data_IF_125016688008
#
_entry.id   IF_125016688008
#
_cell.length_a   1.000
_cell.length_b   1.000
_cell.length_c   1.000
_cell.angle_alpha   90.00
_cell.angle_beta   90.00
_cell.angle_gamma   90.00
#
_symmetry.space_group_name_H-M   'P 1'
#
loop_
_entity.id
_entity.type
_entity.pdbx_description
1 polymer ?
#
# COMPACT_ATOMS: atom_id res chain seq x y z
N UNK A 1 44.36 37.20 15.22
CA UNK A 1 43.46 37.57 14.10
C UNK A 1 42.40 36.00 13.49
N UNK A 2 42.10 35.69 14.38
CA UNK A 2 40.33 36.11 14.03
C UNK A 2 39.80 34.65 13.12
N UNK A 3 38.81 33.87 14.12
CA UNK A 3 37.75 34.07 14.37
C UNK A 3 36.93 34.21 13.15
N UNK A 4 35.74 32.80 12.64
CA UNK A 4 34.33 33.35 12.40
C UNK A 4 34.23 31.22 12.70
N UNK A 5 33.13 31.14 13.04
CA UNK A 5 31.73 32.16 13.22
C UNK A 5 31.02 31.03 13.84
N UNK A 6 30.05 31.32 15.03
CA UNK A 6 29.33 30.80 15.49
C UNK A 6 27.92 30.76 14.72
N UNK A 7 27.44 29.69 14.82
CA UNK A 7 26.00 29.85 13.81
C UNK A 7 25.04 29.31 14.80
N UNK A 8 24.14 30.05 15.71
CA UNK A 8 22.89 30.19 16.66
C UNK A 8 21.56 29.58 15.55
N UNK A 9 21.23 28.69 16.68
CA UNK A 9 20.14 27.44 15.90
C UNK A 9 19.05 28.22 17.35
N UNK A 10 18.07 28.86 16.51
CA UNK A 10 16.95 29.15 17.19
C UNK A 10 15.99 27.80 17.19
N UNK A 11 15.47 27.48 18.17
CA UNK A 11 14.30 26.94 18.46
C UNK A 11 12.99 27.70 18.64
N UNK A 12 11.95 27.21 17.63
CA UNK A 12 10.84 27.43 18.01
C UNK A 12 9.55 26.37 17.74
N UNK A 13 8.77 26.74 18.65
CA UNK A 13 7.95 25.28 19.35
C UNK A 13 6.87 25.81 18.70
N UNK A 14 5.96 24.43 17.76
CA UNK A 14 4.46 24.80 17.67
C UNK A 14 4.04 23.32 17.89
N UNK A 15 3.49 23.02 19.11
CA UNK A 15 2.10 22.64 19.81
C UNK A 15 1.26 21.24 18.92
N UNK A 16 1.51 20.58 19.24
CA UNK A 16 0.61 19.22 19.18
C UNK A 16 -0.62 19.47 20.34
N UNK A 17 -1.91 19.99 20.18
CA UNK A 17 -2.94 19.58 21.14
C UNK A 17 -3.54 18.01 20.84
N UNK A 18 -3.12 17.48 21.80
CA UNK A 18 -4.03 16.56 21.74
C UNK A 18 -5.17 16.24 22.70
N UNK A 19 -6.48 15.93 22.15
CA UNK A 19 -8.11 16.36 23.07
C UNK A 19 -7.93 14.65 23.44
N UNK A 20 -7.79 14.72 24.71
CA UNK A 20 -8.15 13.38 25.81
C UNK A 20 -9.34 13.94 26.15
N UNK A 21 -10.22 12.88 25.92
CA UNK A 21 -11.64 12.73 26.41
C UNK A 21 -11.44 12.50 28.24
N UNK A 22 -12.22 13.47 28.77
CA UNK A 22 -12.50 12.82 30.31
C UNK A 22 -13.85 13.52 30.77
N UNK A 23 -14.96 13.33 31.85
CA UNK A 23 -16.17 13.91 31.46
C UNK A 23 -16.48 14.74 33.48
N UNK A 24 -16.81 15.58 32.87
CA UNK A 24 -18.04 16.00 34.01
C UNK A 24 -18.37 17.27 34.51
N UNK A 25 -19.32 17.45 33.90
CA UNK A 25 -19.61 19.11 34.64
C UNK A 25 -21.13 19.12 34.74
N UNK A 26 -22.52 17.86 35.63
CA UNK A 26 -23.62 18.11 36.51
C UNK A 26 -23.34 19.60 36.93
N UNK A 27 -24.45 20.46 36.61
CA UNK A 27 -24.59 21.35 37.55
C UNK A 27 -25.69 21.38 38.06
N UNK A 28 -26.22 21.38 39.10
CA UNK A 28 -27.43 20.94 40.14
C UNK A 28 -28.98 21.90 39.93
N UNK A 29 -30.09 21.04 40.24
CA UNK A 29 -31.57 21.73 40.61
C UNK A 29 -32.27 21.95 39.79
N UNK A 30 -32.94 21.46 39.25
CA UNK A 30 -34.52 20.85 38.89
C UNK A 30 -34.95 20.17 39.51
N UNK A 31 -36.00 20.08 41.23
CA UNK A 31 -37.33 19.44 41.38
C UNK A 31 -37.99 19.09 40.37
N UNK A 32 -39.00 18.08 40.48
CA UNK A 32 -39.58 17.55 40.02
C UNK A 32 -39.79 16.13 39.57
N UNK A 33 -40.77 15.53 40.84
CA UNK A 33 -41.37 14.46 41.09
C UNK A 33 -41.37 13.34 40.32
N UNK A 34 -41.45 12.03 41.32
CA UNK A 34 -41.86 10.82 41.12
C UNK A 34 -42.56 10.23 39.88
N UNK A 35 -42.55 9.31 38.86
CA UNK A 35 -43.68 8.43 38.60
C UNK A 35 -42.52 7.12 38.51
N UNK A 36 -42.74 5.63 39.07
CA UNK A 36 -42.45 4.77 38.77
C UNK A 36 -43.69 4.21 37.03
N UNK A 37 -42.88 3.35 36.44
CA UNK A 37 -43.86 3.51 35.24
C UNK A 37 -42.81 1.63 34.94
N UNK A 38 -43.35 0.33 35.39
CA UNK A 38 -42.76 -0.62 34.54
C UNK A 38 -43.88 -0.16 33.16
N UNK A 39 -43.01 -0.55 32.10
CA UNK A 39 -43.18 -1.13 31.10
C UNK A 39 -42.11 -1.54 30.15
N UNK A 40 -42.33 -3.10 30.06
CA UNK A 40 -42.83 -4.18 28.97
C UNK A 40 -41.86 -4.05 27.49
N UNK A 41 -41.86 -4.90 27.12
CA UNK A 41 -40.97 -5.38 26.25
C UNK A 41 -41.08 -4.49 24.93
N UNK A 42 -40.27 -4.07 24.05
CA UNK A 42 -40.28 -3.67 22.81
C UNK A 42 -38.66 -4.53 22.31
N UNK A 43 -39.08 -5.59 21.91
CA UNK A 43 -37.50 -6.09 20.98
C UNK A 43 -37.67 -4.98 19.47
N UNK A 44 -36.90 -4.55 18.88
CA UNK A 44 -36.50 -4.31 17.32
C UNK A 44 -34.78 -3.86 18.11
N UNK A 45 -34.31 -4.26 16.62
CA UNK A 45 -33.51 -5.40 15.85
C UNK A 45 -32.62 -4.88 15.56
N UNK A 46 -31.92 -5.77 14.86
CA UNK A 46 -30.43 -5.81 14.06
C UNK A 46 -29.38 -4.97 13.93
N UNK A 47 -28.54 -4.70 14.69
CA UNK A 47 -26.71 -4.70 13.93
C UNK A 47 -26.92 -3.71 12.91
N UNK A 48 -26.43 -2.81 13.29
CA UNK A 48 -25.35 -1.89 12.31
C UNK A 48 -23.81 -2.61 12.23
N UNK A 49 -24.35 -3.56 11.72
CA UNK A 49 -23.38 -3.39 10.83
C UNK A 49 -22.76 -2.43 10.18
N UNK A 50 -21.77 -1.86 10.39
CA UNK A 50 -20.89 -0.94 9.03
C UNK A 50 -20.24 -2.10 8.00
N UNK A 51 -21.31 -2.61 7.06
CA UNK A 51 -20.77 -2.51 5.80
C UNK A 51 -19.68 -1.49 5.30
N UNK A 52 -18.66 -1.81 5.55
CA UNK A 52 -17.85 -0.77 4.23
C UNK A 52 -17.89 -1.59 3.01
N UNK A 53 -18.88 -0.76 2.40
CA UNK A 53 -19.53 -0.47 1.38
C UNK A 53 -18.19 -0.01 0.52
N UNK A 54 -17.28 -1.14 -0.44
CA UNK A 54 -16.12 -1.07 -0.99
C UNK A 54 -16.60 -0.67 -2.43
N UNK A 55 -17.04 -0.03 -2.62
CA UNK A 55 -17.29 1.18 -3.77
C UNK A 55 -15.62 0.43 -4.92
N UNK A 56 -15.36 -0.54 -4.74
CA UNK A 56 -14.57 -0.80 -5.97
C UNK A 56 -15.06 0.48 -7.25
N UNK A 57 -13.81 1.22 -7.52
CA UNK A 57 -14.08 1.99 -8.54
C UNK A 57 -14.45 0.53 -9.88
N UNK A 58 -15.35 0.81 -10.75
CA UNK A 58 -15.15 -0.75 -11.51
C UNK A 58 -14.62 -0.44 -12.55
N UNK A 59 -13.74 0.12 -12.81
CA UNK A 59 -12.39 0.08 -13.75
C UNK A 59 -10.95 0.08 -13.58
N UNK A 60 -10.38 0.05 -12.42
CA UNK A 60 -9.61 -0.70 -11.35
C UNK A 60 -9.38 -2.09 -11.20
N UNK A 61 -8.41 -2.79 -12.19
CA UNK A 61 -8.03 -4.69 -11.94
C UNK A 61 -6.76 -4.57 -11.69
N UNK A 62 -6.14 -5.65 -11.30
CA UNK A 62 -4.92 -6.28 -11.25
C UNK A 62 -4.68 -7.22 -12.40
N UNK A 63 -3.64 -7.51 -12.48
CA UNK A 63 -2.78 -8.52 -13.57
C UNK A 63 -1.26 -8.81 -12.38
N UNK A 64 -1.64 -10.19 -12.06
CA UNK A 64 -0.42 -11.08 -11.62
C UNK A 64 -0.04 -12.12 -12.22
N UNK A 65 0.82 -12.07 -12.19
CA UNK A 65 1.83 -13.10 -13.24
C UNK A 65 2.86 -13.71 -12.67
N UNK A 66 2.89 -15.23 -12.66
CA UNK A 66 3.69 -15.99 -11.86
C UNK A 66 4.99 -16.93 -12.66
N UNK A 67 5.60 -17.04 -13.14
CA UNK A 67 6.68 -17.97 -13.42
C UNK A 67 7.86 -18.20 -12.81
N UNK A 68 7.77 -19.32 -13.63
CA UNK A 68 9.50 -20.09 -12.84
C UNK A 68 11.10 -19.66 -13.65
N UNK A 69 11.75 -19.77 -12.90
CA UNK A 69 12.98 -19.63 -13.96
C UNK A 69 13.40 -18.61 -13.79
N UNK A 70 15.53 -18.31 -14.49
CA UNK A 70 15.76 -16.98 -14.08
C UNK A 70 15.60 -15.89 -14.83
N UNK A 71 15.65 -14.31 -14.35
CA UNK A 71 15.02 -13.27 -15.67
C UNK A 71 16.56 -12.62 -15.38
N UNK A 72 16.83 -12.42 -16.76
CA UNK A 72 17.56 -11.20 -16.96
C UNK A 72 16.57 -9.58 -16.44
N UNK A 73 18.03 -9.11 -15.50
CA UNK A 73 17.06 -7.62 -14.96
C UNK A 73 17.27 -6.69 -15.76
N UNK A 74 18.63 -6.45 -16.98
CA UNK A 74 18.85 -5.63 -17.37
C UNK A 74 17.43 -5.55 -18.74
N UNK A 75 16.91 -7.20 -19.23
CA UNK A 75 15.59 -6.95 -20.19
C UNK A 75 14.79 -7.01 -19.59
N UNK A 76 14.56 -7.00 -18.05
CA UNK A 76 13.22 -6.48 -17.64
C UNK A 76 13.61 -5.21 -16.81
N UNK A 77 13.93 -4.49 -16.71
CA UNK A 77 14.16 -3.08 -16.81
C UNK A 77 13.83 -2.42 -17.83
N UNK A 78 14.59 -2.53 -18.75
CA UNK A 78 13.93 -1.96 -19.93
C UNK A 78 12.77 -2.42 -20.72
N UNK A 79 11.87 -3.69 -20.63
CA UNK A 79 10.76 -3.65 -20.83
C UNK A 79 9.95 -3.21 -19.85
N UNK A 80 9.77 -2.78 -18.65
CA UNK A 80 9.17 -2.16 -17.57
C UNK A 80 8.98 -0.91 -17.88
N UNK A 81 10.16 -0.40 -18.26
CA UNK A 81 10.23 1.27 -18.69
C UNK A 81 9.44 1.64 -20.10
N UNK A 82 9.94 0.65 -21.04
CA UNK A 82 8.72 0.85 -22.25
C UNK A 82 7.58 0.47 -21.92
N UNK A 83 6.95 0.02 -21.30
CA UNK A 83 5.44 -0.29 -20.39
C UNK A 83 5.08 0.73 -19.60
N UNK A 84 5.83 1.31 -18.91
CA UNK A 84 5.67 2.64 -18.13
C UNK A 84 5.43 3.93 -18.91
N UNK A 85 6.23 4.01 -20.11
CA UNK A 85 5.82 5.14 -21.20
C UNK A 85 5.14 5.14 -21.97
N UNK A 86 4.38 3.77 -22.24
CA UNK A 86 3.43 3.74 -22.72
C UNK A 86 2.07 3.34 -22.27
N UNK A 87 2.08 2.97 -20.78
CA UNK A 87 1.11 2.80 -19.78
C UNK A 87 0.71 3.54 -18.45
N UNK A 88 1.84 5.11 -18.39
CA UNK A 88 1.77 5.32 -17.35
C UNK A 88 0.10 5.78 -16.87
N UNK A 89 -0.57 6.40 -17.71
CA UNK A 89 -2.08 6.35 -17.26
C UNK A 89 -3.26 5.43 -16.95
N UNK A 90 -2.40 4.45 -17.25
CA UNK A 90 -3.39 2.94 -17.15
C UNK A 90 -2.91 2.12 -15.62
N UNK A 91 -1.33 2.51 -15.24
CA UNK A 91 -0.73 1.65 -14.44
C UNK A 91 -0.53 2.52 -13.10
N UNK A 92 -1.14 1.93 -12.04
CA UNK A 92 -1.31 3.25 -11.00
C UNK A 92 -0.36 2.35 -9.98
N UNK A 93 0.16 1.30 -10.02
CA UNK A 93 1.29 0.44 -8.61
C UNK A 93 1.71 -0.64 -9.52
N UNK A 94 2.68 -0.97 -9.14
CA UNK A 94 3.19 -2.64 -9.74
C UNK A 94 4.21 -2.79 -8.39
N UNK A 95 4.57 -4.35 -8.49
CA UNK A 95 5.31 -4.48 -7.01
C UNK A 95 5.80 -6.15 -7.96
N UNK A 96 6.97 -6.58 -7.80
CA UNK A 96 7.66 -8.06 -8.15
C UNK A 96 8.90 -8.31 -7.09
N UNK A 97 8.68 -9.98 -7.09
CA UNK A 97 9.82 -10.33 -6.37
C UNK A 97 10.30 -11.27 -7.97
N UNK A 98 11.68 -10.82 -8.18
CA UNK A 98 11.83 -11.53 -9.14
C UNK A 98 13.47 -12.72 -8.72
N UNK A 99 13.28 -13.66 -9.67
CA UNK A 99 14.83 -14.25 -9.64
C UNK A 99 15.57 -13.99 -10.38
N UNK A 100 16.80 -12.84 -10.05
CA UNK A 100 17.52 -12.51 -11.28
C UNK A 100 18.85 -13.41 -11.37
N UNK A 101 18.85 -13.63 -12.76
CA UNK A 101 20.35 -14.09 -13.08
C UNK A 101 21.55 -13.53 -12.05
N UNK A 102 22.37 -14.86 -11.71
CA UNK A 102 23.42 -14.23 -11.34
C UNK A 102 23.61 -13.81 -9.87
N UNK A 103 22.09 -13.81 -9.35
CA UNK A 103 22.35 -13.07 -7.78
C UNK A 103 21.39 -14.15 -7.55
N UNK A 104 21.93 -14.33 -6.03
CA UNK A 104 21.23 -15.58 -4.72
C UNK A 104 20.44 -15.14 -3.84
N UNK A 105 20.44 -13.81 -3.97
CA UNK A 105 19.23 -13.08 -3.32
C UNK A 105 17.78 -12.76 -4.46
N UNK A 106 16.84 -12.68 -3.51
CA UNK A 106 15.59 -12.23 -4.06
C UNK A 106 15.45 -10.57 -4.57
N UNK A 107 15.29 -10.55 -5.88
CA UNK A 107 15.09 -8.62 -5.99
C UNK A 107 13.58 -8.71 -5.69
N UNK A 108 13.28 -7.60 -5.00
CA UNK A 108 11.94 -7.13 -5.23
C UNK A 108 11.88 -5.91 -5.70
N UNK A 109 10.73 -5.20 -6.46
CA UNK A 109 10.85 -3.79 -7.24
C UNK A 109 9.77 -3.65 -6.94
N UNK A 110 9.08 -2.14 -6.46
CA UNK A 110 7.98 -1.46 -6.29
C UNK A 110 7.91 -0.26 -7.25
N UNK A 111 6.65 -0.06 -8.13
CA UNK A 111 6.82 1.32 -8.73
C UNK A 111 5.20 2.18 -8.47
N UNK A 112 5.18 3.02 -8.45
CA UNK A 112 3.76 4.31 -8.79
C UNK A 112 3.84 4.89 -9.64
N UNK A 113 3.67 4.89 -10.17
CA UNK A 113 2.96 5.59 -11.78
C UNK A 113 4.56 5.66 -12.27
N UNK A 114 5.82 6.30 -12.46
CA UNK A 114 6.64 6.55 -13.25
C UNK A 114 7.95 6.11 -12.51
N UNK A 115 7.73 5.91 -11.29
CA UNK A 115 8.86 5.82 -10.34
C UNK A 115 9.37 4.55 -10.54
N UNK A 116 10.17 3.74 -10.53
CA UNK A 116 10.58 2.33 -10.28
C UNK A 116 11.71 2.50 -9.21
N UNK A 117 11.68 1.49 -8.33
CA UNK A 117 12.59 1.07 -7.27
C UNK A 117 12.88 -0.22 -6.83
N UNK A 118 13.82 -0.47 -6.72
CA UNK A 118 14.41 -2.32 -6.66
C UNK A 118 15.32 -2.40 -5.90
N UNK A 119 15.87 -3.32 -5.14
CA UNK A 119 16.82 -3.65 -3.95
C UNK A 119 16.32 -4.95 -3.78
N UNK A 120 17.72 -5.63 -3.54
CA UNK A 120 17.57 -7.12 -3.15
C UNK A 120 17.15 -7.32 -1.77
N UNK A 121 16.55 -7.92 -1.41
CA UNK A 121 15.43 -8.79 -0.07
C UNK A 121 16.53 -9.49 0.38
N UNK A 122 16.02 -10.75 0.53
CA UNK A 122 16.53 -11.74 1.14
C UNK A 122 17.33 -12.82 0.09
N UNK A 123 18.45 -13.69 0.97
CA UNK A 123 18.96 -14.99 0.71
C UNK A 123 17.44 -15.81 0.01
N UNK A 124 17.53 -16.70 -1.09
CA UNK A 124 16.97 -18.12 -1.52
C UNK A 124 17.49 -18.63 -0.78
N UNK A 125 15.90 -19.52 0.05
CA UNK A 125 16.17 -20.99 1.01
C UNK A 125 16.97 -22.03 -0.20
N UNK A 126 17.44 -22.55 0.61
CA UNK A 126 17.90 -24.03 -0.22
C UNK A 126 17.22 -24.54 -0.51
N UNK A 127 15.75 -25.04 0.14
CA UNK A 127 14.78 -25.49 -1.20
C UNK A 127 13.85 -24.75 -1.39
N UNK A 128 14.19 -23.53 -1.47
CA UNK A 128 12.95 -22.62 -1.93
C UNK A 128 13.10 -22.56 -3.43
N UNK A 129 11.65 -22.09 -4.37
CA UNK A 129 11.67 -22.50 -5.44
C UNK A 129 11.82 -21.02 -6.06
N UNK A 130 13.23 -20.85 -6.48
CA UNK A 130 13.18 -19.57 -7.31
C UNK A 130 11.84 -19.18 -8.55
N UNK A 131 10.93 -18.67 -8.01
CA UNK A 131 10.09 -17.68 -8.84
C UNK A 131 10.00 -16.40 -8.58
N UNK A 132 9.52 -16.12 -10.30
CA UNK A 132 9.06 -14.95 -10.44
C UNK A 132 7.63 -14.86 -10.38
N UNK A 133 7.18 -13.32 -9.31
CA UNK A 133 5.81 -13.11 -9.32
C UNK A 133 5.90 -11.27 -9.41
N UNK A 134 4.98 -11.10 -10.32
CA UNK A 134 4.61 -9.42 -10.55
C UNK A 134 3.06 -9.50 -10.31
N UNK A 135 2.99 -7.64 -9.94
CA UNK A 135 1.52 -7.68 -9.62
C UNK A 135 1.43 -6.15 -9.98
N UNK A 136 0.68 -5.77 -11.30
CA UNK A 136 0.04 -4.51 -11.61
C UNK A 136 -1.41 -4.21 -11.04
N UNK A 137 -1.63 -2.93 -10.66
CA UNK A 137 -2.67 -2.18 -10.81
C UNK A 137 -2.95 -1.18 -11.24
N UNK A 138 -4.16 -1.18 -12.18
CA UNK A 138 -4.58 -0.30 -13.18
C UNK A 138 -5.69 -0.73 -13.80
N UNK A 139 -6.48 0.37 -14.59
CA UNK A 139 -7.14 -0.15 -15.38
C UNK A 139 -7.12 -0.20 -16.92
N UNK A 140 -7.64 -0.80 -17.53
CA UNK A 140 -8.20 -1.71 -18.78
C UNK A 140 -6.07 -2.16 -19.09
N UNK A 141 -5.87 -3.14 -17.91
CA UNK A 141 -4.32 -3.85 -18.38
C UNK A 141 -4.98 -4.81 -18.90
N UNK A 142 -4.28 -4.84 -20.29
CA UNK A 142 -3.82 -6.26 -21.06
C UNK A 142 -2.63 -7.51 -20.51
N UNK A 143 -3.89 -8.69 -20.05
CA UNK A 143 -3.01 -9.39 -18.94
C UNK A 143 -1.64 -10.32 -20.27
N UNK A 144 -2.26 -10.30 -21.08
CA UNK A 144 -1.94 -11.66 -22.21
C UNK A 144 -0.33 -11.02 -23.11
N UNK A 145 -0.04 -9.15 -22.76
CA UNK A 145 0.44 -8.46 -23.59
C UNK A 145 1.46 -8.16 -22.18
N UNK A 146 1.19 -8.28 -20.96
CA UNK A 146 1.87 -7.58 -19.72
C UNK A 146 2.68 -9.22 -19.91
N UNK A 147 1.94 -10.48 -19.69
CA UNK A 147 2.48 -11.76 -19.63
C UNK A 147 3.50 -12.22 -20.82
N UNK A 148 3.33 -12.03 -21.93
CA UNK A 148 3.94 -12.38 -22.96
C UNK A 148 5.53 -11.07 -22.91
N UNK A 149 5.18 -9.92 -22.20
CA UNK A 149 6.31 -8.99 -22.40
C UNK A 149 7.32 -9.34 -21.02
N UNK A 150 6.66 -10.19 -20.21
CA UNK A 150 7.96 -10.47 -18.78
C UNK A 150 8.37 -11.84 -19.13
N UNK A 151 7.65 -12.76 -20.01
CA UNK A 151 8.45 -14.09 -20.84
C UNK A 151 9.21 -13.77 -21.56
N UNK A 152 9.62 -12.80 -22.21
CA UNK A 152 10.61 -12.53 -22.93
C UNK A 152 11.49 -11.93 -22.55
N UNK A 153 11.62 -11.61 -20.84
CA UNK A 153 12.82 -10.99 -20.21
C UNK A 153 13.57 -12.52 -19.30
N UNK A 154 12.64 -13.49 -19.91
CA UNK A 154 13.08 -15.04 -19.11
C UNK A 154 14.43 -15.72 -19.61
N UNK A 155 15.05 -16.40 -19.17
CA UNK A 155 16.47 -16.74 -19.49
C UNK A 155 16.30 -18.08 -20.63
#
# INVERSE_FOLDING_TARGET
>A
IDSAIEADHSEEVHDSHSHDHDHNCHNPEHDHHHHDHKHDDHKHENHDHHTHDHTHDPGVSSVNIVCDGTLDLEKANMWLGTLLIERSEDIYRMKGLLSVDGMNERFVFQGVHDIFQGSPDRLWGPEEPRVNKIVFIGKNLDRDEIEKGFKACLL
#
